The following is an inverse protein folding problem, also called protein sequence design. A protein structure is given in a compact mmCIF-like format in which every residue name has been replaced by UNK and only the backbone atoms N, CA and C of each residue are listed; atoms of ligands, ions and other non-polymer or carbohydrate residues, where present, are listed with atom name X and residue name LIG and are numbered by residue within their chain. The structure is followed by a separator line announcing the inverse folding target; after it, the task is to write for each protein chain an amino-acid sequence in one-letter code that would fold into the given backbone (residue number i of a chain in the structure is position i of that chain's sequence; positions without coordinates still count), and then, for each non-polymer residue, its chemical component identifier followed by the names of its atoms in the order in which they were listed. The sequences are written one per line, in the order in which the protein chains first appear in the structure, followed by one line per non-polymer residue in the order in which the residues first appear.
data_IF_343360471737
#
_entry.id   IF_343360471737
#
_cell.length_a   1.000
_cell.length_b   1.000
_cell.length_c   1.000
_cell.angle_alpha   90.00
_cell.angle_beta   90.00
_cell.angle_gamma   90.00
#
_symmetry.space_group_name_H-M   'P 1'
#
loop_
_entity.id
_entity.type
_entity.pdbx_description
1 polymer ?
#
# COMPACT_ATOMS: atom_id res chain seq x y z
N UNK A 1 -4.12 -7.45 24.18
CA UNK A 1 -3.76 -7.64 22.63
C UNK A 1 -4.84 -8.54 21.74
N UNK A 2 -6.19 -8.19 21.45
CA UNK A 2 -7.10 -9.15 21.27
C UNK A 2 -6.95 -9.26 19.34
N UNK A 3 -6.41 -10.57 19.69
CA UNK A 3 -6.94 -10.97 17.69
C UNK A 3 -8.01 -12.01 18.09
N UNK A 4 -9.11 -11.35 17.34
CA UNK A 4 -10.41 -12.19 16.88
C UNK A 4 -10.23 -12.20 15.56
N UNK A 5 -10.52 -13.76 15.28
CA UNK A 5 -10.67 -14.28 14.37
C UNK A 5 -11.94 -14.13 13.56
N UNK A 6 -12.15 -12.69 13.49
CA UNK A 6 -13.40 -12.78 12.56
C UNK A 6 -13.19 -12.85 10.96
N UNK A 7 -14.28 -13.39 10.48
CA UNK A 7 -13.97 -13.54 9.03
C UNK A 7 -13.83 -12.12 8.60
N UNK A 8 -12.61 -11.59 8.40
CA UNK A 8 -12.45 -10.49 7.75
C UNK A 8 -13.21 -9.66 6.77
N UNK A 9 -14.22 -8.81 7.34
CA UNK A 9 -14.45 -8.26 5.62
C UNK A 9 -14.61 -6.99 5.21
N UNK A 10 -14.39 -6.74 4.04
CA UNK A 10 -13.80 -5.55 3.69
C UNK A 10 -14.57 -4.43 3.63
N UNK A 11 -16.11 -4.63 3.57
CA UNK A 11 -17.02 -4.00 4.38
C UNK A 11 -16.97 -2.90 5.73
N UNK A 12 -16.66 -3.88 6.51
CA UNK A 12 -16.39 -3.38 7.87
C UNK A 12 -15.78 -2.02 8.14
N UNK A 13 -16.44 -0.66 8.82
CA UNK A 13 -15.94 -0.01 9.05
C UNK A 13 -14.40 -0.05 9.70
N UNK A 14 -14.27 -1.25 10.28
CA UNK A 14 -13.43 -0.72 11.50
C UNK A 14 -12.30 -2.05 10.79
N UNK A 15 -12.55 -2.51 9.24
CA UNK A 15 -11.85 -3.43 8.74
C UNK A 15 -9.77 -3.32 8.90
N UNK A 16 -8.84 -4.53 9.25
CA UNK A 16 -7.53 -3.33 9.82
C UNK A 16 -6.64 -3.32 8.31
N UNK A 17 -7.11 -4.07 7.19
CA UNK A 17 -6.79 -3.76 6.05
C UNK A 17 -7.08 -2.53 5.30
N UNK A 18 -7.98 -1.86 5.98
CA UNK A 18 -8.12 -0.51 5.61
C UNK A 18 -7.17 0.42 5.91
N UNK A 19 -6.04 0.23 6.85
CA UNK A 19 -4.82 0.94 7.33
C UNK A 19 -3.65 0.75 6.23
N UNK A 20 -3.44 -0.57 5.80
CA UNK A 20 -3.00 -0.72 4.65
C UNK A 20 -3.25 -0.04 3.17
N UNK A 21 -4.83 -0.21 3.16
CA UNK A 21 -4.91 0.10 1.51
C UNK A 21 -5.17 1.64 1.53
N UNK A 22 -5.15 2.61 2.91
CA UNK A 22 -4.93 4.07 3.02
C UNK A 22 -3.90 4.37 3.01
N UNK A 23 -2.79 3.49 2.59
CA UNK A 23 -1.52 3.90 2.88
C UNK A 23 -0.71 3.36 1.12
N UNK A 24 -1.58 2.43 0.71
CA UNK A 24 -1.13 1.81 -0.83
C UNK A 24 -2.23 2.64 -2.11
N UNK A 25 -3.01 3.24 -1.46
CA UNK A 25 -4.19 4.50 -2.46
C UNK A 25 -3.50 5.68 -2.14
N UNK A 26 -2.09 6.23 -1.57
CA UNK A 26 -1.74 7.18 -1.66
C UNK A 26 -1.48 7.46 -3.28
N UNK A 27 -1.63 9.37 -3.43
CA UNK A 27 -1.63 9.60 -5.02
C UNK A 27 -0.61 8.75 -5.85
N UNK A 28 1.26 8.47 -4.94
CA UNK A 28 2.24 8.32 -5.72
C UNK A 28 2.51 6.56 -5.72
N UNK A 29 1.63 6.22 -4.04
CA UNK A 29 2.20 4.30 -3.85
C UNK A 29 2.14 3.39 -4.92
N UNK A 30 1.35 3.35 -5.74
CA UNK A 30 1.17 2.37 -6.62
C UNK A 30 1.85 2.55 -8.08
N UNK A 31 2.34 3.71 -8.20
CA UNK A 31 3.43 4.30 -9.18
C UNK A 31 4.63 3.73 -8.92
N UNK A 32 4.91 4.13 -7.45
CA UNK A 32 6.51 3.65 -6.86
C UNK A 32 6.72 1.96 -6.80
N UNK A 33 5.46 1.62 -6.49
CA UNK A 33 5.16 -0.16 -6.34
C UNK A 33 5.78 -0.47 -7.60
N UNK A 34 5.07 0.00 -8.82
CA UNK A 34 5.30 -0.14 -10.05
C UNK A 34 6.76 -0.31 -10.53
N UNK A 35 7.00 0.89 -10.34
CA UNK A 35 8.39 1.15 -11.08
C UNK A 35 9.85 0.25 -10.33
N UNK A 36 9.32 0.23 -8.77
CA UNK A 36 10.30 -0.89 -8.24
C UNK A 36 10.05 -2.34 -8.65
N UNK A 37 8.63 -2.65 -8.75
CA UNK A 37 8.40 -3.87 -9.49
C UNK A 37 9.40 -4.84 -10.73
N UNK A 38 9.94 -3.45 -11.18
CA UNK A 38 10.96 -4.37 -12.60
C UNK A 38 12.42 -3.73 -11.86
N UNK A 39 12.74 -3.59 -10.54
CA UNK A 39 14.11 -3.48 -10.28
C UNK A 39 14.31 -2.19 -9.31
N UNK A 40 15.45 -2.25 -8.25
CA UNK A 40 15.68 -1.13 -7.23
C UNK A 40 16.27 -0.21 -8.70
N UNK A 41 15.94 0.97 -7.85
CA UNK A 41 16.69 2.07 -8.54
C UNK A 41 16.91 3.15 -7.24
N UNK A 42 17.71 3.82 -7.48
CA UNK A 42 17.93 5.38 -6.61
C UNK A 42 17.14 6.37 -6.27
N UNK A 43 16.61 7.25 -5.56
CA UNK A 43 15.72 8.26 -5.29
C UNK A 43 15.93 8.88 -6.60
N UNK A 44 17.09 9.54 -6.67
CA UNK A 44 16.49 10.39 -8.21
C UNK A 44 16.62 10.14 -9.34
N UNK A 45 16.22 8.49 -9.60
CA UNK A 45 16.34 7.87 -10.79
C UNK A 45 14.02 7.57 -10.82
N UNK A 46 13.62 7.37 -9.45
CA UNK A 46 12.54 7.47 -9.02
C UNK A 46 11.64 8.58 -9.26
N UNK A 47 12.62 9.32 -8.94
CA UNK A 47 11.31 10.79 -8.90
C UNK A 47 11.53 11.34 -10.32
N UNK A 48 12.72 10.99 -11.64
CA UNK A 48 12.52 11.21 -13.09
C UNK A 48 11.38 10.99 -13.21
N UNK A 49 11.23 10.14 -13.42
CA UNK A 49 9.71 8.29 -13.87
C UNK A 49 8.98 8.62 -13.59
N UNK A 50 8.54 9.31 -12.54
CA UNK A 50 7.00 9.47 -11.75
C UNK A 50 6.64 11.13 -11.84
#
# INVERSE_FOLDING_TARGET
MQKSSSVGSVMDAQCPSRLVLDRIADKWTALIIQVLAHGTKRYAELQREI
#
